data_IF_384533197142
#
_entry.id   IF_384533197142
#
_cell.length_a   1.000
_cell.length_b   1.000
_cell.length_c   1.000
_cell.angle_alpha   90.00
_cell.angle_beta   90.00
_cell.angle_gamma   90.00
#
_symmetry.space_group_name_H-M   'P 1'
#
loop_
_entity.id
_entity.type
_entity.pdbx_description
1 polymer ?
#
# COMPACT_ATOMS: atom_id res chain seq x y z
N UNK A 1 -13.20 81.19 -27.08
CA UNK A 1 -11.84 80.50 -26.78
C UNK A 1 -12.24 79.37 -26.24
N UNK A 2 -12.66 78.30 -26.52
CA UNK A 2 -13.26 77.28 -26.43
C UNK A 2 -11.75 75.94 -26.30
N UNK A 3 -11.60 75.68 -24.55
CA UNK A 3 -10.49 74.76 -24.14
C UNK A 3 -11.49 73.28 -24.62
N UNK A 4 -11.77 72.13 -25.20
CA UNK A 4 -12.11 71.07 -25.01
C UNK A 4 -11.48 70.00 -24.13
N UNK A 5 -11.75 69.89 -23.34
CA UNK A 5 -10.82 68.66 -22.28
C UNK A 5 -11.22 67.08 -22.74
N UNK A 6 -10.64 66.66 -23.54
CA UNK A 6 -10.60 65.46 -23.91
C UNK A 6 -10.40 64.39 -22.55
N UNK A 7 -11.70 63.61 -22.40
CA UNK A 7 -11.60 62.74 -21.21
C UNK A 7 -11.16 61.18 -21.82
N UNK A 8 -9.69 61.12 -21.52
CA UNK A 8 -9.08 59.68 -22.23
C UNK A 8 -10.22 58.29 -21.27
N UNK A 9 -10.98 57.92 -21.85
CA UNK A 9 -11.49 56.42 -21.11
C UNK A 9 -10.21 55.49 -20.76
N UNK A 10 -9.81 54.83 -20.01
CA UNK A 10 -8.94 54.05 -20.29
C UNK A 10 -9.90 52.53 -19.85
N UNK A 11 -10.33 51.94 -20.63
CA UNK A 11 -10.65 50.41 -20.16
C UNK A 11 -9.76 49.45 -19.88
N UNK A 12 -10.69 49.71 -18.24
CA UNK A 12 -9.79 48.27 -17.51
C UNK A 12 -10.50 46.95 -17.82
N UNK A 13 -8.88 46.60 -18.57
CA UNK A 13 -9.35 44.69 -18.60
C UNK A 13 -8.91 44.17 -17.69
N UNK A 14 -10.10 43.84 -17.05
CA UNK A 14 -10.35 42.38 -15.93
C UNK A 14 -9.63 41.33 -16.55
N UNK A 15 -8.28 40.94 -16.67
CA UNK A 15 -7.83 39.52 -17.30
C UNK A 15 -8.41 38.76 -15.99
N UNK A 16 -9.34 38.18 -16.31
CA UNK A 16 -9.91 36.72 -15.03
C UNK A 16 -9.32 35.91 -15.84
N UNK A 17 -8.02 35.72 -14.98
CA UNK A 17 -7.47 34.54 -14.65
C UNK A 17 -7.96 33.45 -14.01
N UNK A 18 -8.59 32.70 -15.22
CA UNK A 18 -8.78 31.61 -15.07
C UNK A 18 -7.91 30.41 -14.36
N UNK A 19 -7.73 30.14 -13.26
CA UNK A 19 -6.98 29.03 -12.73
C UNK A 19 -7.49 27.63 -12.86
N UNK A 20 -6.77 26.65 -13.77
CA UNK A 20 -7.32 25.68 -13.69
C UNK A 20 -7.37 24.89 -12.19
N UNK A 21 -8.12 24.58 -11.57
CA UNK A 21 -8.23 23.75 -10.66
C UNK A 21 -7.55 22.18 -11.02
N UNK A 22 -6.29 21.92 -11.18
CA UNK A 22 -6.03 20.89 -11.47
C UNK A 22 -6.00 19.61 -10.04
N UNK A 23 -7.15 19.43 -10.02
CA UNK A 23 -7.70 18.36 -8.96
C UNK A 23 -6.73 17.20 -9.73
N UNK A 24 -5.75 16.72 -7.95
CA UNK A 24 -5.34 15.61 -8.64
C UNK A 24 -6.06 14.39 -8.84
N UNK A 25 -6.51 14.20 -9.71
CA UNK A 25 -6.93 12.25 -9.97
C UNK A 25 -6.10 12.02 -9.70
N UNK A 26 -6.39 10.86 -8.31
CA UNK A 26 -5.70 10.11 -7.72
C UNK A 26 -6.42 8.68 -8.74
N UNK A 27 -5.15 8.27 -9.31
CA UNK A 27 -5.30 7.39 -10.30
C UNK A 27 -5.04 6.20 -9.15
N UNK A 28 -6.32 5.51 -8.97
CA UNK A 28 -6.38 4.09 -7.99
C UNK A 28 -6.69 3.23 -9.03
N UNK A 29 -5.88 2.47 -9.14
CA UNK A 29 -5.28 1.24 -9.51
C UNK A 29 -7.06 0.13 -9.55
N UNK A 30 -7.15 -0.56 -10.31
CA UNK A 30 -8.55 -1.25 -10.23
C UNK A 30 -8.47 -2.60 -10.20
N UNK A 31 -8.33 -3.77 -9.43
CA UNK A 31 -7.56 -5.35 -9.13
C UNK A 31 -9.23 -5.84 -9.01
N UNK A 32 -8.89 -7.02 -9.30
CA UNK A 32 -9.99 -8.32 -8.94
C UNK A 32 -9.96 -8.54 -7.46
N UNK A 33 -11.02 -8.17 -7.09
CA UNK A 33 -11.19 -8.35 -5.08
C UNK A 33 -10.41 -10.12 -5.18
N UNK A 34 -9.40 -9.76 -4.10
CA UNK A 34 -9.18 -11.26 -3.32
C UNK A 34 -9.57 -11.35 -2.02
N UNK A 35 -10.98 -12.28 -1.85
CA UNK A 35 -10.94 -12.64 -0.52
C UNK A 35 -10.05 -13.25 -0.13
N UNK A 36 -10.76 -12.99 1.70
CA UNK A 36 -10.00 -13.93 2.56
C UNK A 36 -9.66 -15.06 2.43
N UNK A 37 -10.68 -15.88 1.94
CA UNK A 37 -10.21 -17.35 1.68
C UNK A 37 -9.11 -17.89 0.69
N UNK A 38 -9.44 -16.91 -0.51
CA UNK A 38 -8.03 -17.10 -1.63
C UNK A 38 -7.06 -16.50 -1.34
N UNK A 39 -6.67 -15.56 -0.44
CA UNK A 39 -5.70 -14.48 0.21
C UNK A 39 -4.89 -15.80 0.73
N UNK A 40 -5.64 -16.49 2.20
CA UNK A 40 -5.33 -17.42 2.41
C UNK A 40 -4.84 -18.80 1.92
N UNK A 41 -5.51 -19.00 0.97
CA UNK A 41 -5.28 -20.48 0.20
C UNK A 41 -3.53 -20.04 -0.50
N UNK A 42 -3.01 -19.00 -1.76
CA UNK A 42 -2.40 -18.31 -2.07
C UNK A 42 -1.38 -18.00 -0.88
N UNK A 43 -1.32 -18.08 0.46
CA UNK A 43 -0.22 -17.76 1.22
C UNK A 43 0.37 -18.75 1.56
N UNK A 44 1.73 -18.61 1.47
CA UNK A 44 3.18 -19.57 2.14
C UNK A 44 2.71 -19.30 3.75
N UNK A 45 2.65 -18.05 4.35
CA UNK A 45 2.88 -17.55 5.35
C UNK A 45 1.91 -16.15 5.65
N UNK A 46 0.86 -16.26 7.06
CA UNK A 46 0.30 -15.60 7.48
C UNK A 46 0.80 -15.06 9.18
N UNK A 47 1.22 -13.87 9.09
CA UNK A 47 1.84 -13.24 10.07
C UNK A 47 1.21 -12.04 10.93
N UNK A 48 1.24 -11.72 11.71
CA UNK A 48 0.75 -10.32 12.85
C UNK A 48 2.41 -9.73 12.98
N UNK A 49 2.59 -8.52 12.86
CA UNK A 49 3.95 -7.97 13.43
C UNK A 49 3.46 -6.57 12.89
N UNK A 50 4.91 -5.82 13.70
CA UNK A 50 5.23 -4.65 13.40
C UNK A 50 6.63 -4.36 12.75
N UNK A 51 5.99 -3.44 12.13
CA UNK A 51 7.21 -2.99 10.60
C UNK A 51 7.98 -2.25 11.40
N UNK A 52 9.38 -2.71 11.80
CA UNK A 52 10.63 -2.11 12.28
C UNK A 52 11.27 -0.95 11.67
N UNK A 53 11.65 -1.26 10.40
CA UNK A 53 12.35 -0.65 9.59
C UNK A 53 12.08 -0.75 7.97
N UNK A 54 11.99 0.18 7.03
CA UNK A 54 12.17 0.11 5.95
C UNK A 54 13.30 0.34 4.95
N UNK A 55 14.07 -0.30 4.12
CA UNK A 55 14.78 0.24 3.32
C UNK A 55 15.09 0.63 1.80
N UNK A 56 14.20 1.20 0.68
CA UNK A 56 14.25 1.33 -0.04
C UNK A 56 16.03 1.46 -1.22
N UNK A 57 16.28 0.93 -2.35
CA UNK A 57 17.41 0.69 -2.79
C UNK A 57 16.72 -0.09 -4.28
N UNK A 58 17.67 0.64 -5.19
CA UNK A 58 17.71 -0.09 -6.96
C UNK A 58 17.25 -1.26 -6.88
N UNK A 59 17.03 -1.53 -7.19
CA UNK A 59 16.76 -2.93 -8.34
C UNK A 59 18.19 -3.20 -8.77
N UNK A 60 18.44 -4.93 -8.57
CA UNK A 60 19.56 -4.98 -9.34
C UNK A 60 19.41 -4.58 -10.81
N UNK A 61 19.09 -4.54 -11.61
CA UNK A 61 18.99 -4.26 -12.99
C UNK A 61 19.01 -3.00 -13.03
N UNK A 62 18.87 -1.76 -11.64
CA UNK A 62 18.62 -0.15 -11.49
C UNK A 62 17.85 0.29 -12.37
N UNK A 63 16.39 -0.56 -12.90
CA UNK A 63 15.45 0.28 -13.44
C UNK A 63 14.42 0.87 -12.79
N UNK A 64 14.05 -0.30 -11.39
CA UNK A 64 13.17 0.05 -10.31
C UNK A 64 13.91 0.34 -9.17
N UNK A 65 12.77 0.90 -8.08
CA UNK A 65 13.01 1.40 -6.96
C UNK A 65 12.53 0.08 -6.20
N UNK A 66 13.11 -1.04 -5.22
CA UNK A 66 12.29 -1.70 -4.39
C UNK A 66 12.63 -0.89 -2.83
N UNK A 67 11.32 -1.58 -2.02
CA UNK A 67 11.57 -1.71 -0.47
C UNK A 67 11.36 -2.92 0.03
N UNK A 68 13.08 -2.93 1.02
CA UNK A 68 12.55 -4.23 1.86
C UNK A 68 12.40 -3.52 3.36
N UNK A 69 10.74 -4.14 3.89
CA UNK A 69 10.14 -3.79 5.10
C UNK A 69 10.59 -4.87 5.56
N UNK A 70 11.23 -4.84 7.45
CA UNK A 70 11.82 -5.66 8.32
C UNK A 70 10.78 -5.88 9.53
N UNK A 71 9.63 -7.04 9.48
CA UNK A 71 8.87 -7.22 10.46
C UNK A 71 8.96 -7.97 11.13
N UNK A 72 9.04 -7.63 12.78
CA UNK A 72 9.34 -8.36 13.49
C UNK A 72 8.14 -8.93 13.80
N UNK A 73 8.08 -10.16 13.96
CA UNK A 73 6.64 -11.35 14.12
C UNK A 73 5.91 -11.24 15.47
N UNK A 74 4.81 -11.08 15.77
CA UNK A 74 4.05 -11.12 16.73
C UNK A 74 3.28 -12.53 17.03
N UNK A 75 2.99 -13.24 15.65
CA UNK A 75 1.70 -14.23 15.69
C UNK A 75 2.23 -14.51 14.30
N UNK A 76 2.54 -16.04 14.49
CA UNK A 76 2.31 -16.74 13.24
C UNK A 76 0.95 -17.33 13.14
N UNK A 77 0.15 -17.02 12.19
CA UNK A 77 -1.15 -17.19 11.72
C UNK A 77 -1.74 -18.40 11.02
N UNK A 78 -0.76 -18.19 10.15
CA UNK A 78 -0.33 -19.75 9.08
C UNK A 78 0.71 -19.72 8.57
N UNK A 79 1.20 -21.23 8.57
CA UNK A 79 2.46 -21.63 7.90
C UNK A 79 3.23 -21.77 9.00
N UNK A 80 4.96 -21.84 9.39
CA UNK A 80 6.18 -22.27 10.29
C UNK A 80 7.06 -20.71 9.58
N UNK A 81 7.64 -20.31 10.67
CA UNK A 81 8.42 -19.50 10.70
C UNK A 81 9.16 -19.68 11.72
N UNK A 82 10.86 -20.05 11.98
CA UNK A 82 11.59 -20.25 12.85
C UNK A 82 12.19 -18.66 13.18
N UNK A 83 11.90 -18.07 12.55
CA UNK A 83 12.84 -16.06 12.93
C UNK A 83 11.82 -15.68 13.38
N UNK A 84 12.52 -14.94 14.05
CA UNK A 84 11.23 -13.93 14.96
C UNK A 84 10.79 -12.79 13.90
N UNK A 85 12.01 -12.18 12.66
CA UNK A 85 11.57 -11.04 11.98
C UNK A 85 11.66 -12.03 10.81
N UNK A 86 10.79 -11.24 9.61
CA UNK A 86 10.90 -11.49 8.34
C UNK A 86 11.24 -10.06 7.24
N UNK A 87 11.51 -10.59 6.38
CA UNK A 87 11.67 -9.00 5.37
C UNK A 87 10.75 -9.29 3.99
N UNK A 88 10.51 -8.59 4.13
CA UNK A 88 8.84 -7.94 2.99
C UNK A 88 9.90 -7.17 2.17
N UNK A 89 9.72 -7.86 0.50
CA UNK A 89 10.07 -6.91 -0.51
C UNK A 89 8.96 -6.52 -1.38
N UNK A 90 8.93 -4.97 -1.93
CA UNK A 90 7.65 -4.66 -2.26
C UNK A 90 8.56 -3.90 -3.49
N UNK A 91 7.74 -3.14 -4.78
CA UNK A 91 8.48 -2.07 -5.70
C UNK A 91 7.71 -1.08 -5.00
N UNK A 92 8.90 0.59 -5.24
CA UNK A 92 8.22 1.46 -5.16
C UNK A 92 9.48 1.97 -3.17
N UNK A 93 9.13 3.24 -3.65
CA UNK A 93 10.00 3.70 -2.50
C UNK A 93 10.89 5.05 -2.87
N UNK A 94 12.01 5.82 -2.27
CA UNK A 94 12.65 6.91 -2.27
C UNK A 94 13.83 6.28 -2.16
N UNK A 95 14.96 7.19 -2.99
CA UNK A 95 16.40 6.64 -3.04
C UNK A 95 17.20 7.99 -3.95
N UNK A 96 17.44 8.28 -2.85
CA UNK A 96 18.70 9.84 -3.44
C UNK A 96 17.92 10.70 -4.12
N UNK A 97 16.71 10.97 -3.39
CA UNK A 97 15.64 12.26 -4.09
C UNK A 97 14.99 11.43 -4.89
N UNK A 98 15.11 10.39 -5.53
CA UNK A 98 14.23 9.76 -6.15
C UNK A 98 13.11 8.88 -5.59
N UNK A 99 11.76 9.33 -5.71
CA UNK A 99 10.74 8.50 -5.71
C UNK A 99 10.18 7.55 -6.81
N UNK A 100 9.74 6.52 -6.71
CA UNK A 100 8.63 5.83 -7.33
C UNK A 100 7.42 5.16 -6.27
N UNK A 101 6.58 5.36 -7.03
CA UNK A 101 5.27 4.96 -6.67
C UNK A 101 4.42 3.84 -7.49
N UNK A 102 4.12 2.81 -7.27
CA UNK A 102 3.51 1.60 -8.30
C UNK A 102 2.38 1.74 -7.24
N UNK A 103 1.22 1.93 -7.93
CA UNK A 103 -0.05 2.26 -7.39
C UNK A 103 -0.93 1.24 -7.17
N UNK A 104 -0.59 -0.27 -7.07
CA UNK A 104 -1.37 -1.33 -6.62
C UNK A 104 -0.14 -1.84 -5.51
N UNK A 105 0.64 -1.51 -4.98
CA UNK A 105 1.45 -1.88 -3.68
C UNK A 105 1.12 -1.78 -2.62
N UNK A 106 1.54 -2.16 -1.43
CA UNK A 106 1.25 -2.28 0.02
C UNK A 106 2.31 -1.54 0.16
N UNK A 107 2.22 -0.47 0.49
CA UNK A 107 3.15 0.75 1.52
C UNK A 107 3.56 0.59 2.66
N UNK A 108 4.61 -0.11 3.42
CA UNK A 108 4.52 -0.42 5.04
C UNK A 108 5.27 0.62 4.95
N UNK A 109 5.12 1.04 6.59
CA UNK A 109 5.58 2.12 7.39
C UNK A 109 6.23 1.85 8.65
N UNK A 110 7.24 2.20 8.80
CA UNK A 110 8.25 1.96 10.99
C UNK A 110 6.84 1.86 11.26
N UNK A 111 6.73 1.41 12.43
CA UNK A 111 6.31 1.43 13.77
C UNK A 111 4.51 0.91 13.48
N UNK A 112 4.38 0.58 11.94
CA UNK A 112 3.23 0.59 11.79
C UNK A 112 2.44 -1.35 12.16
N UNK A 113 1.31 -1.62 13.26
CA UNK A 113 1.25 -3.04 13.37
C UNK A 113 0.52 -3.67 12.11
N UNK A 114 1.02 -4.56 11.52
CA UNK A 114 0.46 -5.20 10.21
C UNK A 114 0.11 -6.96 10.17
N UNK A 115 -1.06 -6.97 9.39
CA UNK A 115 -1.11 -8.66 9.37
C UNK A 115 -1.17 -8.84 7.62
N UNK A 116 -0.39 -9.69 7.34
CA UNK A 116 0.41 -10.32 6.34
C UNK A 116 -0.33 -11.08 5.73
N UNK A 117 -0.58 -11.61 4.29
CA UNK A 117 -0.16 -13.12 3.11
C UNK A 117 1.19 -12.84 2.65
N UNK A 118 1.89 -13.83 2.90
CA UNK A 118 2.83 -13.60 2.05
C UNK A 118 3.60 -15.23 1.77
N UNK A 119 3.92 -15.00 0.60
CA UNK A 119 4.75 -15.78 -0.22
C UNK A 119 6.35 -15.34 0.07
N UNK A 120 7.09 -17.01 -0.21
CA UNK A 120 8.30 -17.02 0.02
C UNK A 120 8.53 -16.46 -1.77
N UNK A 121 9.65 -15.36 -1.81
CA UNK A 121 10.16 -14.41 -2.71
C UNK A 121 11.56 -15.46 -3.11
N UNK A 122 12.41 -14.64 -3.09
CA UNK A 122 13.73 -14.65 -4.08
C UNK A 122 14.55 -14.98 -2.77
N UNK A 123 15.15 -16.42 -2.59
CA UNK A 123 16.19 -16.38 -1.16
C UNK A 123 17.51 -15.67 -1.75
N UNK A 124 18.02 -14.63 -0.98
CA UNK A 124 19.55 -14.10 -1.29
C UNK A 124 19.79 -14.40 -0.03
N UNK A 125 21.66 -14.26 -0.40
CA UNK A 125 22.65 -14.37 1.08
C UNK A 125 22.60 -13.91 2.26
N UNK A 126 21.28 -12.86 2.24
CA UNK A 126 20.78 -12.37 3.78
C UNK A 126 19.75 -12.95 4.45
N UNK A 127 19.06 -14.23 3.76
CA UNK A 127 17.98 -15.28 4.22
C UNK A 127 17.10 -14.91 3.24
N UNK A 128 15.76 -15.40 3.88
CA UNK A 128 14.65 -15.65 2.84
C UNK A 128 13.81 -13.71 2.67
N UNK A 129 13.65 -13.42 1.47
CA UNK A 129 12.86 -12.23 1.12
C UNK A 129 11.47 -12.92 0.79
N UNK A 130 10.16 -12.23 1.57
CA UNK A 130 8.72 -12.76 1.52
C UNK A 130 8.27 -11.28 0.41
N UNK A 131 7.44 -11.45 -0.74
CA UNK A 131 6.60 -10.90 -1.01
C UNK A 131 5.06 -11.11 -0.76
N UNK A 132 4.65 -9.97 -0.77
CA UNK A 132 2.82 -9.69 -0.13
C UNK A 132 1.83 -10.35 -1.44
N UNK A 133 0.91 -11.49 -0.85
CA UNK A 133 0.03 -11.88 -1.94
C UNK A 133 -0.54 -10.93 -2.33
N UNK A 134 -1.13 -10.57 -3.63
CA UNK A 134 -2.05 -9.69 -4.10
C UNK A 134 -1.96 -8.50 -3.73
N UNK A 135 -0.65 -7.96 -3.29
CA UNK A 135 -0.38 -6.64 -3.58
C UNK A 135 -1.04 -5.97 -2.36
N UNK A 136 -1.74 -4.77 -2.84
CA UNK A 136 -2.46 -4.18 -1.50
C UNK A 136 -3.33 -4.66 -0.85
N UNK A 137 -4.13 -5.66 -1.24
CA UNK A 137 -5.09 -6.62 -0.90
C UNK A 137 -4.56 -7.66 -0.25
N UNK A 138 -2.96 -8.25 -0.02
CA UNK A 138 -2.31 -8.97 1.56
C UNK A 138 -2.14 -8.02 1.92
N UNK A 139 -2.30 -6.82 2.74
CA UNK A 139 -2.00 -6.15 4.06
C UNK A 139 -3.21 -5.79 4.31
N UNK A 140 -3.48 -5.92 5.66
CA UNK A 140 -4.11 -5.27 6.52
C UNK A 140 -3.17 -4.30 7.53
N UNK A 141 -4.01 -2.66 8.05
CA UNK A 141 -3.20 -2.35 9.31
C UNK A 141 -4.00 -2.65 10.31
N UNK A 142 -3.30 -3.11 11.14
CA UNK A 142 -4.17 -2.90 12.74
C UNK A 142 -4.00 -1.80 13.23
N UNK A 143 -5.08 -1.18 13.59
CA UNK A 143 -5.01 0.42 14.43
C UNK A 143 -5.33 -0.22 16.10
N UNK A 144 -4.48 0.54 16.68
CA UNK A 144 -5.06 0.50 18.25
C UNK A 144 -6.47 0.24 18.96
N UNK A 145 -7.41 0.36 18.34
CA UNK A 145 -8.87 -0.18 18.13
C UNK A 145 -8.99 -1.91 17.99
N UNK A 146 -7.93 -2.56 17.29
CA UNK A 146 -8.14 -3.86 17.44
C UNK A 146 -8.64 -4.02 15.84
N UNK A 147 -8.87 -3.08 15.09
CA UNK A 147 -9.35 -3.35 13.61
C UNK A 147 -8.30 -3.01 12.61
N UNK A 148 -8.65 -4.53 11.65
CA UNK A 148 -7.90 -5.10 10.85
C UNK A 148 -8.28 -4.07 9.53
N UNK A 149 -7.56 -3.02 8.74
CA UNK A 149 -8.01 -2.55 7.90
C UNK A 149 -7.48 -2.14 6.57
N UNK A 150 -7.86 -2.30 5.78
CA UNK A 150 -6.85 -2.50 3.97
C UNK A 150 -7.81 -1.36 3.68
N UNK A 151 -6.37 -0.64 3.35
CA UNK A 151 -6.05 0.70 2.18
C UNK A 151 -5.44 0.17 0.87
N UNK A 152 -5.58 1.55 -0.36
CA UNK A 152 -4.38 1.70 -1.31
C UNK A 152 -5.01 0.54 -2.60
N UNK A 153 -6.47 0.46 -2.36
CA UNK A 153 -6.54 0.52 -3.61
C UNK A 153 -7.80 0.45 -4.38
N UNK A 154 -9.02 -0.05 -5.39
CA UNK A 154 -10.13 0.13 -5.77
C UNK A 154 -10.16 -0.97 -6.51
N UNK A 155 -11.62 -1.82 -5.92
CA UNK A 155 -12.40 -3.26 -7.09
C UNK A 155 -13.14 -2.92 -7.91
N UNK A 156 -12.81 -3.83 -9.22
CA UNK A 156 -13.76 -3.48 -10.42
C UNK A 156 -15.11 -4.39 -9.90
N UNK A 157 -15.38 -5.29 -9.06
CA UNK A 157 -16.01 -6.01 -9.21
C UNK A 157 -16.60 -6.62 -8.03
N UNK A 158 -17.94 -6.33 -7.35
CA UNK A 158 -18.39 -6.22 -5.97
C UNK A 158 -18.78 -8.03 -5.78
N UNK A 159 -18.36 -8.89 -6.84
CA UNK A 159 -18.64 -10.16 -6.58
C UNK A 159 -17.65 -10.81 -5.17
N UNK A 160 -16.75 -10.24 -5.02
CA UNK A 160 -15.83 -10.89 -3.81
C UNK A 160 -16.42 -10.34 -2.43
N UNK A 161 -16.12 -10.86 -1.52
CA UNK A 161 -16.61 -10.19 -0.28
C UNK A 161 -15.27 -9.72 0.10
N UNK A 162 -14.80 -8.81 -0.10
CA UNK A 162 -13.48 -8.33 0.83
C UNK A 162 -13.78 -8.24 2.21
N UNK A 163 -13.03 -9.01 3.45
CA UNK A 163 -13.14 -8.43 4.50
C UNK A 163 -12.37 -6.84 4.62
N UNK A 164 -13.12 -6.13 5.29
CA UNK A 164 -12.18 -4.65 6.11
C UNK A 164 -13.43 -4.15 7.13
N UNK A 165 -12.45 -3.07 7.76
CA UNK A 165 -13.04 -3.13 9.02
C UNK A 165 -13.52 -3.77 9.93
N UNK A 166 -12.36 -4.75 10.26
CA UNK A 166 -13.01 -6.45 10.68
C UNK A 166 -12.00 -6.20 12.08
N UNK A 167 -13.04 -6.56 13.01
CA UNK A 167 -11.67 -7.01 14.62
C UNK A 167 -10.83 -8.12 13.79
N UNK A 168 -9.62 -8.00 14.46
CA UNK A 168 -8.63 -8.88 14.21
C UNK A 168 -8.79 -10.31 14.45
N UNK A 169 -9.52 -10.70 15.44
CA UNK A 169 -9.66 -11.67 16.23
C UNK A 169 -10.83 -12.50 15.24
N UNK A 170 -11.56 -12.33 14.36
CA UNK A 170 -12.48 -12.11 13.48
C UNK A 170 -11.67 -12.94 12.33
N UNK A 171 -10.70 -11.93 12.08
CA UNK A 171 -10.07 -12.07 10.42
C UNK A 171 -9.33 -13.42 11.00
N UNK A 172 -8.40 -13.34 12.47
CA UNK A 172 -7.27 -14.46 12.15
C UNK A 172 -8.19 -16.28 12.79
N UNK A 173 -10.01 -15.95 13.20
CA UNK A 173 -10.47 -17.18 12.90
C UNK A 173 -10.63 -17.40 11.51
N UNK A 174 -11.46 -16.49 10.91
CA UNK A 174 -11.49 -16.94 9.19
C UNK A 174 -9.99 -17.49 8.57
N UNK A 175 -8.98 -17.11 8.60
CA UNK A 175 -7.64 -17.58 8.21
C UNK A 175 -8.03 -19.15 8.52
N UNK A 176 -7.25 -19.02 10.40
CA UNK A 176 -6.88 -20.56 10.30
C UNK A 176 -8.52 -21.51 10.32
N UNK A 177 -9.53 -21.27 9.93
CA UNK A 177 -10.58 -21.89 9.35
C UNK A 177 -10.27 -22.28 8.20
N UNK A 178 -9.84 -21.17 6.89
CA UNK A 178 -9.46 -21.67 5.24
C UNK A 178 -8.22 -22.18 6.15
N UNK A 179 -7.08 -22.15 5.96
CA UNK A 179 -6.04 -22.92 6.53
C UNK A 179 -6.29 -24.97 6.51
N UNK A 180 -7.62 -24.96 7.05
CA UNK A 180 -7.77 -26.48 7.63
C UNK A 180 -8.80 -27.05 6.94
N UNK A 181 -9.50 -26.55 5.46
CA UNK A 181 -9.83 -26.67 4.43
C UNK A 181 -9.16 -27.21 3.20
#
# INVERSE_FOLDING_TARGET
>A
MHYLTKRLLFPIIICATLLPLWGAVESSAMMIGLSTELLTRQSGLVVTGEVQETKSQWADNKEAIVTIATIAIQEVIKGRSAAKKVKVKYEGGEVDGMGMRVSDTAELTGGETVLLFLNQGHQNSDGAEYEIVGKAQGKYTIGNDNIARKKGFSVLDGKEVIDNDIPVSILIEKIRKYENE
#
